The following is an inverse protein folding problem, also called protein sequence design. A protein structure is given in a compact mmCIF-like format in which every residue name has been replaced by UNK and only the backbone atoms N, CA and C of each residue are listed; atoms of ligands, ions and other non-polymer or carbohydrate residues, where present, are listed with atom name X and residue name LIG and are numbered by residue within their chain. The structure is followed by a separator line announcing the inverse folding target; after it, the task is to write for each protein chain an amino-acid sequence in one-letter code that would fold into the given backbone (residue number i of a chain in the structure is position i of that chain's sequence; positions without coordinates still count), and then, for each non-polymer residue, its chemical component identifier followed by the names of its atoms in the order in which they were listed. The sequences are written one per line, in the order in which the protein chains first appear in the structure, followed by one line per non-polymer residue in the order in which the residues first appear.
data_IF_162261510662
#
_entry.id   IF_162261510662
#
_cell.length_a   1.000
_cell.length_b   1.000
_cell.length_c   1.000
_cell.angle_alpha   90.00
_cell.angle_beta   90.00
_cell.angle_gamma   90.00
#
_symmetry.space_group_name_H-M   'P 1'
#
loop_
_entity.id
_entity.type
_entity.pdbx_description
1 polymer ?
#
# COMPACT_ATOMS: atom_id res chain seq x y z
N UNK A 1 -5.92 13.07 2.09
CA UNK A 1 -4.50 12.89 2.27
C UNK A 1 -4.29 11.65 3.70
N UNK A 2 -3.73 10.21 2.40
CA UNK A 2 -3.73 8.79 3.06
C UNK A 2 -2.43 9.15 3.64
N UNK A 3 -2.26 9.06 4.53
CA UNK A 3 -0.93 8.77 5.89
C UNK A 3 -0.17 6.93 5.42
N UNK A 4 0.84 7.36 4.41
CA UNK A 4 2.00 6.47 4.26
C UNK A 4 2.57 5.70 5.37
N UNK A 5 1.92 4.01 5.94
CA UNK A 5 2.31 3.43 6.55
C UNK A 5 4.02 2.84 5.92
N UNK A 6 5.43 2.73 6.41
CA UNK A 6 6.58 2.02 5.81
C UNK A 6 6.35 0.75 6.31
N UNK A 7 5.53 0.29 6.56
CA UNK A 7 5.15 -1.49 7.19
C UNK A 7 5.02 -2.34 6.32
N UNK A 8 5.80 -3.14 6.44
CA UNK A 8 6.32 -4.37 5.11
C UNK A 8 4.97 -5.35 4.99
N UNK A 9 4.00 -5.12 5.64
CA UNK A 9 2.54 -5.73 5.07
C UNK A 9 1.67 -5.26 3.96
N UNK A 10 2.45 -3.83 3.89
CA UNK A 10 1.85 -2.94 3.05
C UNK A 10 2.62 -3.09 1.46
N UNK A 11 3.06 -3.82 1.17
CA UNK A 11 4.15 -4.17 -0.31
C UNK A 11 3.01 -5.13 -0.73
N UNK A 12 2.83 -5.20 -2.02
CA UNK A 12 1.98 -6.15 -3.30
C UNK A 12 2.97 -6.99 -2.44
N UNK A 13 2.64 -8.25 -2.32
CA UNK A 13 2.58 -9.23 -1.86
C UNK A 13 2.48 -10.06 -3.29
N UNK A 14 3.46 -10.41 -4.31
CA UNK A 14 2.93 -11.02 -5.94
C UNK A 14 2.39 -12.60 -5.28
N UNK A 15 1.05 -12.14 -5.15
CA UNK A 15 0.27 -13.88 -4.74
C UNK A 15 -1.10 -13.68 -4.02
N UNK A 16 -1.72 -12.60 -4.78
CA UNK A 16 -3.20 -13.01 -4.99
C UNK A 16 -4.55 -11.96 -6.18
N UNK A 17 -4.88 -13.38 -6.57
CA UNK A 17 -5.81 -13.37 -7.56
C UNK A 17 -7.05 -12.45 -7.54
N UNK A 18 -6.42 -11.20 -8.26
CA UNK A 18 -7.79 -10.45 -8.35
C UNK A 18 -7.69 -10.01 -10.17
N UNK A 19 -8.90 -10.79 -10.72
CA UNK A 19 -9.25 -10.80 -11.68
C UNK A 19 -9.61 -9.74 -12.37
N UNK A 20 -8.82 -8.63 -12.98
CA UNK A 20 -8.94 -7.23 -13.47
C UNK A 20 -9.41 -7.73 -14.62
N UNK A 21 -11.13 -7.38 -15.13
CA UNK A 21 -11.46 -7.94 -16.45
C UNK A 21 -11.27 -6.62 -17.32
N UNK A 22 -10.91 -6.60 -18.09
CA UNK A 22 -11.06 -5.32 -19.16
C UNK A 22 -11.78 -5.65 -20.43
N UNK A 23 -12.99 -5.45 -20.19
CA UNK A 23 -13.75 -5.06 -21.35
C UNK A 23 -13.49 -4.50 -22.44
N UNK A 24 -13.12 -4.88 -23.82
CA UNK A 24 -12.69 -4.05 -25.05
C UNK A 24 -13.70 -5.04 -26.23
N UNK A 25 -14.57 -3.97 -26.12
CA UNK A 25 -15.48 -4.18 -27.42
C UNK A 25 -15.05 -4.30 -29.20
N UNK A 26 -13.92 -5.10 -29.45
CA UNK A 26 -13.76 -5.55 -30.16
C UNK A 26 -14.77 -5.50 -32.12
N UNK A 27 -15.13 -4.35 -32.77
CA UNK A 27 -15.78 -4.88 -33.48
C UNK A 27 -15.24 -5.42 -34.81
N UNK A 28 -15.01 -6.60 -35.11
CA UNK A 28 -14.62 -7.37 -36.22
C UNK A 28 -15.23 -6.63 -37.22
N UNK A 29 -14.38 -6.03 -38.02
CA UNK A 29 -15.26 -5.79 -39.35
C UNK A 29 -14.47 -6.77 -40.38
N UNK A 30 -15.32 -7.79 -41.32
CA UNK A 30 -14.93 -8.66 -41.84
C UNK A 30 -14.65 -8.23 -43.35
N UNK A 31 -13.27 -7.87 -43.32
CA UNK A 31 -12.82 -7.59 -44.73
C UNK A 31 -12.61 -8.55 -45.50
N UNK A 32 -13.48 -8.13 -46.33
CA UNK A 32 -13.89 -9.38 -47.57
C UNK A 32 -12.50 -10.41 -48.20
N UNK A 33 -11.86 -11.28 -47.97
CA UNK A 33 -11.03 -11.84 -48.08
C UNK A 33 -10.67 -12.40 -49.16
N UNK A 34 -10.81 -11.91 -50.69
CA UNK A 34 -10.59 -12.35 -51.76
C UNK A 34 -9.77 -13.48 -52.09
N UNK A 35 -8.97 -14.12 -51.48
CA UNK A 35 -7.70 -14.63 -51.08
C UNK A 35 -8.69 -16.14 -50.79
N UNK A 36 -9.61 -15.69 -50.08
CA UNK A 36 -9.88 -17.55 -49.37
C UNK A 36 -10.84 -17.83 -50.33
N UNK A 37 -11.14 -17.26 -51.38
CA UNK A 37 -12.24 -17.67 -52.21
C UNK A 37 -11.42 -18.18 -53.62
N UNK A 38 -10.35 -17.75 -54.09
CA UNK A 38 -9.07 -18.62 -54.63
C UNK A 38 -8.42 -19.93 -54.17
N UNK A 39 -8.58 -19.46 -53.31
CA UNK A 39 -8.11 -20.93 -52.28
C UNK A 39 -9.11 -21.70 -52.31
N UNK A 40 -10.64 -21.71 -52.26
CA UNK A 40 -11.61 -22.64 -51.90
C UNK A 40 -11.95 -23.53 -53.90
N UNK A 41 -11.34 -22.40 -54.62
CA UNK A 41 -11.52 -23.10 -56.09
C UNK A 41 -10.61 -23.65 -56.35
N UNK A 42 -9.18 -23.73 -55.90
CA UNK A 42 -8.01 -24.24 -56.21
C UNK A 42 -8.33 -25.34 -55.34
N UNK A 43 -8.79 -26.29 -54.25
CA UNK A 43 -9.22 -26.99 -53.31
C UNK A 43 -10.88 -27.92 -54.33
N UNK A 44 -11.18 -27.15 -55.17
CA UNK A 44 -12.34 -27.92 -55.41
C UNK A 44 -11.56 -28.33 -56.97
N UNK A 45 -10.63 -27.80 -57.93
CA UNK A 45 -10.11 -28.93 -58.73
C UNK A 45 -9.07 -29.83 -58.30
N UNK A 46 -8.41 -29.77 -57.11
CA UNK A 46 -7.82 -30.65 -57.09
C UNK A 46 -8.72 -32.35 -56.21
N UNK A 47 -9.81 -31.92 -56.43
CA UNK A 47 -10.62 -33.25 -55.68
C UNK A 47 -11.34 -34.03 -57.20
N UNK A 48 -11.01 -33.15 -58.37
CA UNK A 48 -11.45 -33.91 -59.58
C UNK A 48 -10.60 -34.99 -60.26
N UNK A 49 -9.28 -34.60 -59.89
CA UNK A 49 -8.26 -35.49 -60.35
C UNK A 49 -7.62 -36.48 -59.35
N UNK A 50 -7.48 -37.68 -60.36
CA UNK A 50 -6.68 -38.93 -59.25
C UNK A 50 -5.61 -39.20 -59.23
N UNK A 51 -4.89 -38.36 -57.91
CA UNK A 51 -4.14 -39.17 -57.72
C UNK A 51 -2.24 -38.91 -57.83
N UNK A 52 -2.39 -37.52 -58.32
CA UNK A 52 -1.20 -37.71 -58.64
C UNK A 52 -0.79 -35.79 -57.72
N UNK A 53 0.35 -36.01 -57.49
CA UNK A 53 0.91 -34.33 -56.72
C UNK A 53 0.98 -32.87 -58.07
N UNK A 54 0.31 -31.95 -58.35
CA UNK A 54 0.20 -31.23 -58.84
C UNK A 54 1.39 -30.90 -59.30
N UNK A 55 2.43 -31.32 -60.39
CA UNK A 55 3.59 -30.47 -60.57
C UNK A 55 3.10 -29.29 -61.07
N UNK A 56 3.68 -28.59 -60.04
CA UNK A 56 3.90 -27.15 -60.01
C UNK A 56 4.23 -26.96 -61.12
N UNK A 57 4.10 -26.21 -62.52
CA UNK A 57 4.38 -25.75 -63.69
C UNK A 57 5.38 -24.29 -63.61
N UNK A 58 6.09 -24.71 -63.37
CA UNK A 58 7.48 -23.55 -62.60
C UNK A 58 7.16 -22.27 -63.88
N UNK A 59 6.48 -22.73 -65.28
CA UNK A 59 6.24 -22.19 -66.20
C UNK A 59 4.95 -20.92 -65.77
N UNK A 60 4.15 -21.47 -65.14
CA UNK A 60 3.05 -20.79 -65.19
C UNK A 60 3.11 -20.46 -64.06
N UNK A 61 3.91 -20.82 -63.06
CA UNK A 61 3.87 -20.15 -61.49
C UNK A 61 4.69 -18.76 -62.14
N UNK A 62 6.12 -18.51 -62.67
CA UNK A 62 6.57 -17.71 -63.23
C UNK A 62 5.77 -16.90 -63.91
N UNK A 63 5.22 -17.12 -65.10
CA UNK A 63 4.03 -16.08 -66.06
C UNK A 63 2.95 -15.68 -64.75
N UNK A 64 2.65 -16.12 -63.37
CA UNK A 64 1.78 -15.55 -62.97
C UNK A 64 2.54 -14.38 -62.16
N UNK A 65 3.84 -14.84 -61.95
CA UNK A 65 4.72 -13.75 -60.72
C UNK A 65 4.70 -12.37 -62.02
N UNK A 66 5.18 -12.96 -62.95
CA UNK A 66 5.53 -11.73 -64.12
C UNK A 66 3.87 -10.84 -64.75
N UNK A 67 2.92 -11.46 -64.01
CA UNK A 67 1.95 -10.88 -64.70
C UNK A 67 1.45 -10.22 -63.52
N UNK A 68 1.57 -10.53 -62.31
CA UNK A 68 1.53 -10.04 -60.90
C UNK A 68 2.41 -8.90 -60.29
N UNK A 69 4.19 -9.05 -61.26
CA UNK A 69 5.14 -7.77 -60.82
C UNK A 69 4.20 -6.76 -61.78
N UNK A 70 3.72 -7.19 -63.24
CA UNK A 70 3.60 -6.09 -64.03
C UNK A 70 2.50 -5.58 -63.76
N UNK A 71 1.18 -6.02 -62.90
CA UNK A 71 0.19 -5.34 -62.75
C UNK A 71 0.57 -4.58 -61.02
N UNK A 72 1.40 -4.53 -60.91
CA UNK A 72 2.15 -3.98 -59.88
C UNK A 72 1.93 -4.53 -58.47
N UNK A 73 1.20 -5.43 -57.95
CA UNK A 73 0.49 -6.35 -57.13
C UNK A 73 1.30 -6.79 -55.84
N UNK A 74 2.41 -6.99 -56.35
CA UNK A 74 3.48 -7.08 -55.46
C UNK A 74 4.81 -6.60 -54.91
N UNK A 75 3.82 -4.80 -55.33
CA UNK A 75 4.76 -3.63 -54.38
C UNK A 75 4.24 -3.54 -53.34
N UNK A 76 4.86 -3.96 -52.12
CA UNK A 76 3.95 -3.23 -50.94
C UNK A 76 3.90 -1.97 -50.72
N UNK A 77 2.69 -1.65 -50.44
CA UNK A 77 2.08 -0.22 -50.57
C UNK A 77 2.96 0.51 -49.27
N UNK A 78 4.40 1.36 -49.85
CA UNK A 78 4.79 2.52 -48.79
C UNK A 78 3.91 3.16 -47.75
N UNK A 79 2.88 2.42 -47.25
CA UNK A 79 1.94 3.55 -46.47
C UNK A 79 2.19 3.83 -45.35
N UNK A 80 2.33 4.51 -45.03
CA UNK A 80 2.66 5.49 -43.98
C UNK A 80 3.88 5.62 -42.62
N UNK A 81 5.00 5.79 -43.76
CA UNK A 81 6.05 6.33 -42.69
C UNK A 81 6.91 7.88 -43.51
N UNK A 82 6.34 8.53 -42.26
CA UNK A 82 6.70 10.37 -42.67
C UNK A 82 8.17 9.88 -43.06
N UNK A 83 8.75 10.69 -44.08
CA UNK A 83 9.82 10.70 -44.49
C UNK A 83 10.36 12.23 -44.08
N UNK A 84 9.68 13.11 -43.45
CA UNK A 84 9.95 14.45 -42.63
C UNK A 84 10.55 14.03 -41.31
N UNK A 85 12.36 13.87 -41.74
CA UNK A 85 12.67 14.01 -40.38
C UNK A 85 12.77 15.43 -39.85
N UNK A 86 11.70 16.86 -40.11
CA UNK A 86 12.34 17.88 -39.32
C UNK A 86 11.92 17.37 -37.52
N UNK A 87 11.25 16.53 -37.60
CA UNK A 87 11.07 16.62 -35.74
C UNK A 87 12.25 16.29 -35.84
N UNK A 88 12.86 15.13 -36.11
CA UNK A 88 14.36 14.68 -35.42
C UNK A 88 15.15 16.22 -35.25
N UNK A 89 15.73 16.70 -36.55
CA UNK A 89 16.80 17.38 -36.59
C UNK A 89 16.08 18.77 -35.67
N UNK A 90 14.89 19.18 -35.11
CA UNK A 90 14.75 19.79 -34.05
C UNK A 90 14.87 19.56 -32.67
N UNK A 91 14.88 18.56 -32.63
CA UNK A 91 14.96 18.08 -30.74
C UNK A 91 16.63 18.03 -30.23
N UNK A 92 16.59 19.06 -29.61
CA UNK A 92 18.07 19.55 -29.05
C UNK A 92 18.51 18.38 -28.45
N UNK A 93 18.15 17.13 -27.79
CA UNK A 93 18.45 16.07 -27.39
C UNK A 93 19.36 15.24 -28.27
N UNK A 94 19.07 15.08 -29.65
CA UNK A 94 19.67 14.25 -31.04
C UNK A 94 20.57 14.70 -31.20
N UNK A 95 21.06 16.13 -30.67
CA UNK A 95 22.54 16.51 -31.19
C UNK A 95 23.51 15.84 -30.82
N UNK A 96 24.47 15.40 -31.50
CA UNK A 96 25.90 14.64 -31.12
C UNK A 96 26.83 14.89 -30.08
N UNK A 97 26.43 16.72 -28.85
CA UNK A 97 26.87 16.57 -27.69
C UNK A 97 26.10 17.35 -27.32
N UNK A 98 24.82 16.47 -27.08
CA UNK A 98 23.51 17.64 -26.04
C UNK A 98 24.25 17.35 -24.93
N UNK A 99 24.36 18.50 -24.05
CA UNK A 99 24.63 18.55 -22.30
C UNK A 99 22.92 18.98 -21.85
N UNK A 100 22.35 17.65 -21.14
CA UNK A 100 21.01 17.82 -20.59
C UNK A 100 20.97 19.13 -19.61
N UNK A 101 20.47 20.53 -20.08
CA UNK A 101 20.20 21.37 -19.04
C UNK A 101 19.75 21.13 -18.03
N UNK A 102 19.61 20.76 -16.99
CA UNK A 102 18.82 20.27 -15.89
C UNK A 102 20.33 20.25 -14.81
N UNK A 103 19.76 21.42 -13.93
CA UNK A 103 20.80 21.14 -12.13
C UNK A 103 20.86 19.65 -11.94
N UNK A 104 21.99 19.06 -11.63
CA UNK A 104 22.08 17.99 -11.16
C UNK A 104 22.27 17.93 -10.11
N UNK A 105 20.82 17.65 -9.54
CA UNK A 105 20.07 17.79 -8.09
C UNK A 105 21.08 16.48 -7.68
N UNK A 106 22.35 16.58 -6.91
CA UNK A 106 23.44 16.14 -7.05
C UNK A 106 23.32 14.84 -5.84
N UNK A 107 22.58 14.22 -6.52
CA UNK A 107 22.40 12.56 -6.13
C UNK A 107 23.06 12.08 -4.58
N UNK A 108 23.94 12.10 -4.76
CA UNK A 108 25.36 12.01 -3.48
C UNK A 108 25.14 13.22 -2.11
N UNK A 109 25.01 14.71 -2.54
CA UNK A 109 24.71 15.45 -1.27
C UNK A 109 23.02 15.56 -0.37
N UNK A 110 21.93 15.11 -1.14
CA UNK A 110 20.25 14.80 -0.56
C UNK A 110 20.20 13.79 0.27
N UNK A 111 21.53 12.74 0.27
CA UNK A 111 21.43 11.58 1.16
C UNK A 111 21.35 12.26 2.65
N UNK A 112 20.18 12.13 3.72
CA UNK A 112 20.41 12.01 4.53
C UNK A 112 21.57 11.39 5.09
N UNK A 113 22.37 12.20 5.73
CA UNK A 113 23.45 12.17 6.38
C UNK A 113 23.76 10.88 7.64
N UNK A 114 24.55 10.48 8.11
CA UNK A 114 23.85 9.32 9.36
C UNK A 114 24.04 10.25 10.40
N UNK A 115 24.52 11.14 10.28
CA UNK A 115 24.39 12.38 11.58
C UNK A 115 22.78 13.10 11.27
N UNK A 116 22.43 12.91 10.30
CA UNK A 116 20.33 13.82 10.20
C UNK A 116 20.10 12.95 10.75
N UNK A 117 20.30 11.49 10.34
CA UNK A 117 19.40 10.01 10.75
C UNK A 117 19.24 9.74 11.78
N UNK A 118 20.76 10.28 12.73
CA UNK A 118 20.80 9.75 14.28
C UNK A 118 19.95 11.26 14.43
N UNK A 119 20.39 12.38 14.51
CA UNK A 119 19.19 13.62 15.26
C UNK A 119 17.99 13.48 14.99
N UNK A 120 17.41 12.94 13.91
CA UNK A 120 16.04 13.41 13.86
C UNK A 120 15.48 11.78 14.60
N UNK A 121 16.28 10.33 15.19
CA UNK A 121 15.70 9.45 15.73
C UNK A 121 16.15 9.86 17.28
N UNK A 122 17.11 10.59 17.40
CA UNK A 122 16.98 11.05 18.79
C UNK A 122 15.56 12.34 19.48
N UNK A 123 15.37 13.18 18.18
CA UNK A 123 14.43 13.89 18.41
C UNK A 123 12.90 13.24 18.58
N UNK A 124 12.93 12.16 17.88
CA UNK A 124 11.87 11.33 18.05
C UNK A 124 11.62 10.66 19.28
N UNK A 125 13.08 9.86 19.94
CA UNK A 125 13.23 9.39 21.29
C UNK A 125 12.69 10.19 22.35
N UNK A 126 13.49 11.62 22.13
CA UNK A 126 13.11 12.29 23.47
C UNK A 126 11.79 12.58 23.22
N UNK A 127 11.06 12.70 22.18
CA UNK A 127 9.39 13.30 22.79
C UNK A 127 8.60 12.21 22.84
N UNK A 128 9.39 10.67 22.38
CA UNK A 128 8.59 9.21 23.33
C UNK A 128 9.12 9.53 24.66
N UNK A 129 10.20 9.66 25.28
CA UNK A 129 10.62 9.78 26.48
C UNK A 129 10.10 10.65 27.10
N UNK A 130 9.66 11.80 27.02
CA UNK A 130 8.99 13.07 27.22
C UNK A 130 7.21 12.77 27.42
N UNK A 131 6.29 12.04 26.88
CA UNK A 131 5.39 11.49 26.91
C UNK A 131 5.31 10.34 27.94
N UNK A 132 6.21 9.71 28.25
CA UNK A 132 6.29 8.76 29.10
C UNK A 132 6.81 9.23 30.73
N UNK A 133 7.66 9.82 30.34
CA UNK A 133 7.79 11.00 31.79
C UNK A 133 6.93 11.55 32.49
N UNK A 134 5.95 12.02 31.87
CA UNK A 134 5.04 12.98 31.87
C UNK A 134 3.82 11.89 32.52
N UNK A 135 3.58 10.95 31.59
CA UNK A 135 2.77 9.48 32.12
C UNK A 135 3.20 8.75 33.43
N UNK A 136 3.96 8.89 33.60
CA UNK A 136 5.12 7.90 34.90
C UNK A 136 4.60 9.44 36.00
N UNK A 137 4.71 10.34 35.90
CA UNK A 137 4.38 11.40 36.67
C UNK A 137 3.27 11.79 37.28
N UNK A 138 2.03 11.22 36.61
CA UNK A 138 0.50 12.36 36.45
C UNK A 138 0.09 10.63 36.64
N UNK A 139 1.06 9.35 36.59
CA UNK A 139 -0.11 8.15 36.89
C UNK A 139 -0.68 7.72 38.07
N UNK A 140 0.83 8.52 39.72
CA UNK A 140 0.48 8.24 40.75
C UNK A 140 -0.66 9.57 41.28
N UNK A 141 -0.75 10.71 40.59
CA UNK A 141 -2.18 11.47 41.36
C UNK A 141 -3.50 11.24 40.68
N UNK A 142 -3.16 10.99 39.14
CA UNK A 142 -4.73 9.70 38.96
C UNK A 142 -4.97 8.60 39.24
N UNK A 143 -4.20 8.04 39.60
CA UNK A 143 -4.48 6.56 40.25
C UNK A 143 -5.12 7.06 42.08
N UNK A 144 -4.46 8.37 42.63
CA UNK A 144 -5.01 8.66 43.90
C UNK A 144 -6.38 9.37 43.79
N UNK A 145 -6.53 9.80 42.50
CA UNK A 145 -7.66 10.51 42.11
C UNK A 145 -9.39 9.68 42.07
N UNK A 146 -8.66 8.69 41.21
CA UNK A 146 -9.67 7.26 40.78
C UNK A 146 -10.00 6.96 42.46
N UNK A 147 -8.95 6.40 43.13
CA UNK A 147 -9.53 5.56 44.35
C UNK A 147 -10.10 6.47 45.27
N UNK A 148 -9.64 7.61 45.11
CA UNK A 148 -10.48 8.45 46.20
C UNK A 148 -12.08 8.82 45.57
N UNK A 149 -12.32 8.68 44.29
CA UNK A 149 -13.00 8.52 43.90
C UNK A 149 -14.22 7.46 44.04
N UNK A 150 -13.47 6.37 44.29
CA UNK A 150 -14.06 4.66 44.28
C UNK A 150 -14.08 4.78 45.72
N UNK A 151 -13.33 5.46 46.68
CA UNK A 151 -13.52 5.55 47.97
C UNK A 151 -14.51 6.24 48.76
N UNK A 152 -15.06 7.53 47.64
CA UNK A 152 -16.21 7.87 48.34
C UNK A 152 -17.66 7.66 47.60
N UNK A 153 -17.68 6.64 47.24
CA UNK A 153 -18.85 5.34 46.74
C UNK A 153 -19.96 5.50 48.29
N UNK A 154 -21.07 5.10 48.30
CA UNK A 154 -22.20 5.12 49.25
C UNK A 154 -21.65 3.41 49.32
N UNK A 155 -21.27 2.86 48.56
CA UNK A 155 -21.24 1.23 48.83
C UNK A 155 -20.03 0.88 49.56
N UNK A 156 -18.90 1.27 49.32
CA UNK A 156 -17.58 1.12 50.28
C UNK A 156 -17.88 1.87 51.82
N UNK A 157 -18.68 3.01 51.75
CA UNK A 157 -18.84 3.55 52.62
C UNK A 157 -19.97 2.49 53.49
N UNK A 158 -21.04 1.60 53.32
CA UNK A 158 -21.80 0.42 53.59
C UNK A 158 -20.97 -0.31 54.04
N UNK A 159 -19.81 -1.06 53.36
CA UNK A 159 -19.00 -2.05 53.26
C UNK A 159 -18.33 -1.72 54.35
N UNK A 160 -17.88 -0.68 54.80
CA UNK A 160 -17.19 -0.20 55.80
C UNK A 160 -17.93 -0.26 57.37
N UNK A 161 -19.25 0.01 56.81
CA UNK A 161 -20.30 0.22 57.91
C UNK A 161 -20.27 -1.20 58.67
N UNK A 162 -20.39 -2.20 58.21
CA UNK A 162 -20.30 -3.66 58.40
C UNK A 162 -18.87 -4.64 58.09
N UNK A 163 -18.17 -4.02 57.71
CA UNK A 163 -16.69 -5.07 58.70
C UNK A 163 -16.01 -4.04 59.74
N UNK A 164 -16.49 -2.70 59.92
CA UNK A 164 -15.52 -2.34 61.48
C UNK A 164 -17.17 -1.62 61.67
N UNK A 165 -18.23 -2.84 62.87
CA UNK A 165 -19.42 -1.85 63.48
C UNK A 165 -18.58 -1.36 64.98
N UNK A 166 -16.86 -1.87 65.00
CA UNK A 166 -16.93 -1.09 66.47
C UNK A 166 -16.42 0.03 66.14
N UNK A 167 -15.97 0.80 65.04
CA UNK A 167 -15.67 2.38 64.86
C UNK A 167 -16.94 3.26 64.71
N UNK A 168 -17.95 2.80 64.57
CA UNK A 168 -19.38 3.71 64.38
C UNK A 168 -20.07 3.26 65.24
N UNK A 169 -20.72 4.92 65.49
CA UNK A 169 -21.63 5.10 67.10
C UNK A 169 -22.92 4.08 66.43
N UNK A 170 -23.51 3.91 67.81
CA UNK A 170 -24.95 3.12 67.86
C UNK A 170 -25.52 4.09 66.76
N UNK A 171 -25.69 5.12 66.99
CA UNK A 171 -26.53 6.00 65.47
C UNK A 171 -25.86 6.24 64.28
N UNK A 172 -24.86 5.39 63.58
CA UNK A 172 -24.49 5.25 62.59
C UNK A 172 -23.39 6.31 62.24
N UNK A 173 -23.15 7.55 63.56
CA UNK A 173 -21.84 8.37 63.30
C UNK A 173 -21.00 7.91 63.01
N UNK A 174 -19.99 8.65 62.19
CA UNK A 174 -18.62 8.25 62.61
C UNK A 174 -18.06 9.15 64.04
N UNK A 175 -17.77 8.26 64.82
CA UNK A 175 -16.85 8.99 65.84
C UNK A 175 -15.37 9.40 65.42
N UNK A 176 -14.68 10.36 66.15
CA UNK A 176 -13.53 10.63 65.75
C UNK A 176 -12.63 9.71 65.53
N UNK A 177 -12.25 8.22 66.87
CA UNK A 177 -11.70 6.90 66.05
C UNK A 177 -12.05 6.67 64.88
N UNK A 178 -12.96 6.22 64.22
CA UNK A 178 -13.34 6.03 63.05
C UNK A 178 -13.47 6.77 61.97
N UNK A 179 -12.93 8.49 61.88
CA UNK A 179 -12.19 9.05 61.29
C UNK A 179 -10.50 8.69 61.45
N UNK A 180 -10.33 8.74 62.47
CA UNK A 180 -8.72 8.13 62.60
C UNK A 180 -8.65 6.94 61.53
N UNK A 181 -9.34 5.91 61.80
CA UNK A 181 -9.05 4.62 61.19
C UNK A 181 -9.53 4.60 59.66
N UNK A 182 -10.19 5.09 59.40
CA UNK A 182 -10.64 5.28 57.96
C UNK A 182 -9.34 5.93 56.84
N UNK A 183 -8.66 7.15 57.93
CA UNK A 183 -7.60 7.55 57.22
C UNK A 183 -6.30 6.85 57.01
N UNK A 184 -6.10 6.11 58.03
CA UNK A 184 -5.30 4.51 58.47
C UNK A 184 -5.42 3.68 57.05
N UNK A 185 -6.32 3.39 56.92
CA UNK A 185 -7.17 2.49 55.92
C UNK A 185 -6.89 2.87 54.54
N UNK A 186 -7.20 4.21 54.26
CA UNK A 186 -7.28 4.70 53.06
C UNK A 186 -5.75 4.75 52.56
N UNK A 187 -5.00 5.09 53.49
CA UNK A 187 -3.67 5.41 53.07
C UNK A 187 -2.89 3.98 52.89
N UNK A 188 -3.12 3.09 53.86
CA UNK A 188 -2.92 1.65 53.54
C UNK A 188 -3.23 0.75 52.39
N UNK A 189 -4.88 1.45 51.87
CA UNK A 189 -5.30 1.31 50.17
C UNK A 189 -4.06 2.15 49.26
N UNK A 190 -3.85 3.05 49.45
CA UNK A 190 -3.11 3.36 48.25
C UNK A 190 -2.00 2.98 48.14
N UNK A 191 -0.94 2.50 49.53
CA UNK A 191 0.17 1.95 49.19
C UNK A 191 -0.10 0.57 48.87
N UNK A 192 -1.20 -0.09 49.05
CA UNK A 192 -1.18 -1.25 48.67
C UNK A 192 -1.48 -1.33 46.85
N UNK A 193 -2.24 -0.14 46.50
CA UNK A 193 -2.52 0.27 45.07
C UNK A 193 -1.42 0.62 44.23
N UNK A 194 -0.12 1.68 44.73
CA UNK A 194 0.47 1.94 44.63
C UNK A 194 1.54 0.68 44.55
N UNK A 195 1.95 -0.11 44.99
CA UNK A 195 2.72 -1.80 45.30
C UNK A 195 2.79 -2.51 44.16
N UNK A 196 0.60 -3.08 43.87
CA UNK A 196 0.50 -3.48 42.65
C UNK A 196 0.69 -2.93 41.72
N UNK A 197 0.52 -1.69 41.50
CA UNK A 197 0.86 -0.50 39.98
C UNK A 197 2.32 -0.99 39.72
N UNK A 198 3.41 -0.69 40.87
CA UNK A 198 5.01 -0.63 40.74
C UNK A 198 5.29 -2.34 40.20
N UNK A 199 4.64 -3.20 40.83
CA UNK A 199 4.26 -4.91 40.31
C UNK A 199 4.54 -4.92 38.81
N UNK A 200 3.23 -4.40 38.46
CA UNK A 200 2.45 -4.58 36.79
C UNK A 200 3.71 -4.09 35.81
N UNK A 201 3.97 -2.98 36.55
CA UNK A 201 4.48 -1.91 35.48
C UNK A 201 6.07 -2.39 35.38
N UNK A 202 6.74 -3.55 36.31
CA UNK A 202 7.86 -4.11 36.02
C UNK A 202 8.15 -5.21 35.61
#
# INVERSE_FOLDING_TARGET
MSMGTTSIDSLPVGGSSENITLQTEEKNVVIDNKMQELQAQRDAEISQSNGQPPSMDVNEFVNGLQKATSSGMTQLPSRDIPIDQNAVLKDEQVKPNFVPEGNPTDYITEHQTSEEIIKQNAKKQKSADNLDVIFTELSLPIMIAVLYFMYQLPVVRRTFLKTLPMCYSKSGELKLTGYLVNSIVFGAVIYAASKLLNQLSS
#
